data_IF_516604837124
#
_entry.id   IF_516604837124
#
_cell.length_a   1.000
_cell.length_b   1.000
_cell.length_c   1.000
_cell.angle_alpha   90.00
_cell.angle_beta   90.00
_cell.angle_gamma   90.00
#
_symmetry.space_group_name_H-M   'P 1'
#
loop_
_entity.id
_entity.type
_entity.pdbx_description
1 polymer ?
#
# COMPACT_ATOMS: atom_id res chain seq x y z
N UNK A 1 -3.77 22.59 29.79
CA UNK A 1 -4.93 22.04 28.60
C UNK A 1 -4.80 21.35 28.01
N UNK A 2 -6.16 20.35 28.08
CA UNK A 2 -6.09 19.28 27.49
C UNK A 2 -6.80 19.32 26.32
N UNK A 3 -5.96 18.89 25.38
CA UNK A 3 -7.29 18.67 23.82
C UNK A 3 -7.14 17.31 23.52
N UNK A 4 -8.89 17.02 23.98
CA UNK A 4 -9.68 16.43 24.24
C UNK A 4 -10.20 15.91 22.35
N UNK A 5 -9.35 14.63 22.32
CA UNK A 5 -9.58 13.71 20.81
C UNK A 5 -9.95 12.81 20.85
N UNK A 6 -10.52 12.20 21.54
CA UNK A 6 -10.91 10.46 22.41
C UNK A 6 -11.69 9.66 20.97
N UNK A 7 -10.69 9.80 19.42
CA UNK A 7 -11.37 8.91 19.01
C UNK A 7 -10.91 7.34 19.57
N UNK A 8 -12.15 6.70 19.45
CA UNK A 8 -12.67 4.83 19.58
C UNK A 8 -12.69 3.90 18.46
N UNK A 9 -11.20 3.70 17.73
CA UNK A 9 -11.55 3.64 16.21
C UNK A 9 -11.45 2.04 16.73
N UNK A 10 -12.29 0.45 16.43
CA UNK A 10 -12.06 -0.79 16.31
C UNK A 10 -10.93 -0.55 15.25
N UNK A 11 -10.41 -1.85 15.09
CA UNK A 11 -9.36 -2.26 13.73
C UNK A 11 -10.57 -2.51 12.53
N UNK A 12 -11.52 -3.14 12.76
CA UNK A 12 -12.42 -3.16 11.79
C UNK A 12 -12.82 -1.61 10.88
N UNK A 13 -13.01 -0.44 11.97
CA UNK A 13 -13.36 0.37 11.06
C UNK A 13 -11.92 1.47 10.52
N UNK A 14 -11.21 0.60 11.25
CA UNK A 14 -9.72 1.19 10.38
C UNK A 14 -9.59 0.58 9.14
N UNK A 15 -9.64 -0.45 8.75
CA UNK A 15 -9.57 -1.14 7.77
C UNK A 15 -10.78 -0.73 6.70
N UNK A 16 -11.74 -0.51 6.83
CA UNK A 16 -12.95 -0.10 6.24
C UNK A 16 -12.74 1.47 5.52
N UNK A 17 -12.00 1.96 6.54
CA UNK A 17 -12.17 3.35 6.08
C UNK A 17 -10.58 3.41 4.93
N UNK A 18 -9.00 2.96 5.54
CA UNK A 18 -8.70 2.61 4.56
C UNK A 18 -9.12 1.94 3.20
N UNK A 19 -9.73 1.26 3.50
CA UNK A 19 -10.23 0.56 1.85
C UNK A 19 -11.20 1.42 1.26
N UNK A 20 -11.60 2.43 1.95
CA UNK A 20 -12.57 3.51 1.28
C UNK A 20 -12.04 4.41 0.80
N UNK A 21 -11.12 4.87 1.52
CA UNK A 21 -10.03 5.77 0.92
C UNK A 21 -9.22 5.69 0.26
N UNK A 22 -8.41 4.62 -0.10
CA UNK A 22 -7.99 3.79 -1.21
C UNK A 22 -8.88 3.58 -2.77
N UNK A 23 -9.89 2.89 -1.96
CA UNK A 23 -11.16 2.81 -3.32
C UNK A 23 -11.34 4.54 -3.85
N UNK A 24 -11.48 5.50 -3.23
CA UNK A 24 -11.95 6.31 -4.12
C UNK A 24 -10.83 7.07 -4.64
N UNK A 25 -9.52 7.44 -3.79
CA UNK A 25 -8.72 8.14 -4.22
C UNK A 25 -8.41 7.56 -5.11
N UNK A 26 -8.20 5.83 -5.65
CA UNK A 26 -7.78 5.98 -6.84
C UNK A 26 -8.62 5.82 -8.10
N UNK A 27 -10.31 5.90 -7.53
CA UNK A 27 -11.62 5.92 -8.67
C UNK A 27 -11.39 7.57 -9.47
N UNK A 28 -11.43 8.33 -8.15
CA UNK A 28 -11.38 9.70 -8.94
C UNK A 28 -9.86 10.00 -9.42
N UNK A 29 -9.03 9.98 -9.06
CA UNK A 29 -7.76 10.25 -9.89
C UNK A 29 -7.61 10.10 -11.08
N UNK A 30 -8.58 8.45 -11.64
CA UNK A 30 -8.67 8.28 -13.05
C UNK A 30 -9.79 9.36 -13.81
N UNK A 31 -10.20 9.76 -12.74
CA UNK A 31 -11.76 10.69 -13.59
C UNK A 31 -11.10 12.19 -13.79
N UNK A 32 -9.65 12.50 -12.55
CA UNK A 32 -9.33 13.97 -13.03
C UNK A 32 -8.05 13.46 -13.42
N UNK A 33 -7.79 12.49 -14.72
CA UNK A 33 -6.46 12.75 -15.11
C UNK A 33 -5.73 13.70 -15.85
N UNK A 34 -6.96 14.15 -16.46
CA UNK A 34 -6.44 15.64 -17.30
C UNK A 34 -5.85 16.82 -16.46
N UNK A 35 -6.02 16.82 -15.13
CA UNK A 35 -5.48 17.79 -14.22
C UNK A 35 -5.11 17.33 -13.37
N UNK A 36 -3.67 18.30 -13.10
CA UNK A 36 -2.85 17.59 -12.42
C UNK A 36 -2.85 17.88 -11.00
N UNK A 37 -3.39 18.57 -10.35
CA UNK A 37 -3.73 19.32 -9.21
C UNK A 37 -4.56 18.19 -8.49
N UNK A 38 -5.99 18.29 -9.16
CA UNK A 38 -6.79 17.06 -8.44
C UNK A 38 -6.21 15.88 -8.49
N UNK A 39 -5.39 15.58 -9.94
CA UNK A 39 -5.08 13.76 -9.72
C UNK A 39 -4.06 13.96 -8.40
N UNK A 40 -3.11 14.49 -8.01
CA UNK A 40 -2.06 14.62 -7.06
C UNK A 40 -2.72 14.43 -6.00
N UNK A 41 -3.69 15.31 -5.68
CA UNK A 41 -4.87 15.44 -4.26
C UNK A 41 -5.32 14.50 -4.35
N UNK A 42 -5.97 13.34 -5.16
CA UNK A 42 -6.87 12.49 -4.95
C UNK A 42 -5.71 11.03 -5.36
N UNK A 43 -4.72 11.21 -5.69
CA UNK A 43 -3.27 10.10 -5.36
C UNK A 43 -2.94 10.47 -3.64
N UNK A 44 -2.62 11.58 -3.19
CA UNK A 44 -2.57 11.62 -1.84
C UNK A 44 -3.38 10.82 -1.31
N UNK A 45 -4.62 11.20 -1.35
CA UNK A 45 -5.72 10.63 -0.65
C UNK A 45 -6.09 9.09 -0.98
N UNK A 46 -6.01 8.13 -1.90
CA UNK A 46 -5.44 7.09 -2.09
C UNK A 46 -3.71 6.71 -1.60
N UNK A 47 -3.15 7.55 -0.90
CA UNK A 47 -1.73 7.45 0.00
C UNK A 47 -2.16 6.55 1.28
N UNK A 48 -2.80 7.84 1.56
CA UNK A 48 -3.74 7.56 3.10
C UNK A 48 -4.23 6.52 3.83
N UNK A 49 -4.54 5.85 2.74
CA UNK A 49 -5.36 4.41 3.15
C UNK A 49 -4.49 3.06 3.36
N UNK A 50 -3.22 3.92 2.30
CA UNK A 50 -1.94 2.24 2.95
C UNK A 50 -1.89 2.57 4.67
N UNK A 51 -0.97 3.55 5.31
CA UNK A 51 -0.99 3.82 7.02
C UNK A 51 -2.17 3.21 7.37
N UNK A 52 -3.51 3.50 7.21
CA UNK A 52 -4.63 3.42 7.81
C UNK A 52 -4.23 1.42 7.41
N UNK A 53 -4.41 1.30 6.54
CA UNK A 53 -4.85 -0.50 6.38
C UNK A 53 -3.57 -1.09 7.25
N UNK A 54 -2.30 -1.08 7.23
CA UNK A 54 -1.21 -1.30 8.01
C UNK A 54 -1.08 -1.34 9.31
N UNK A 55 -1.66 0.15 9.94
CA UNK A 55 -1.18 0.21 11.52
C UNK A 55 -2.58 -0.72 12.34
N UNK A 56 -3.54 -1.49 12.30
CA UNK A 56 -4.03 -2.25 12.95
C UNK A 56 -3.61 -3.72 12.71
N UNK A 57 -2.03 -4.10 11.56
CA UNK A 57 -1.55 -5.42 10.99
C UNK A 57 -0.75 -5.86 12.50
N UNK A 58 0.42 -4.27 12.84
CA UNK A 58 1.06 -5.11 14.54
C UNK A 58 0.50 -5.26 15.30
N UNK A 59 -0.68 -4.50 15.62
CA UNK A 59 -1.80 -4.84 16.83
C UNK A 59 -2.40 -6.05 17.20
N UNK A 60 -2.97 -7.29 15.73
CA UNK A 60 -3.32 -8.09 15.71
C UNK A 60 -2.29 -8.95 15.47
N UNK A 61 -0.75 -8.84 14.87
CA UNK A 61 0.25 -10.14 14.66
C UNK A 61 0.89 -9.82 16.41
N UNK A 62 0.79 -8.91 17.26
CA UNK A 62 1.48 -9.30 18.44
C UNK A 62 0.36 -10.43 19.63
N UNK A 63 -1.15 -10.31 18.73
CA UNK A 63 -2.00 -11.45 19.49
C UNK A 63 -2.19 -12.95 19.43
N UNK A 64 -0.93 -13.05 18.15
CA UNK A 64 -0.56 -14.10 17.49
C UNK A 64 0.86 -14.66 18.54
N UNK A 65 1.30 -15.60 18.96
CA UNK A 65 2.60 -16.37 19.44
C UNK A 65 4.01 -16.62 19.01
N UNK A 66 3.37 -16.44 17.42
CA UNK A 66 4.26 -15.93 16.46
C UNK A 66 4.67 -15.17 15.68
N UNK A 67 4.27 -13.73 16.45
CA UNK A 67 4.63 -12.96 15.74
C UNK A 67 5.30 -12.14 14.97
N UNK A 68 6.99 -12.47 14.81
CA UNK A 68 7.72 -11.93 14.18
C UNK A 68 7.31 -12.83 12.78
N UNK A 69 7.05 -14.25 12.39
CA UNK A 69 6.25 -14.94 11.50
C UNK A 69 5.42 -13.89 10.87
N UNK A 70 4.26 -13.87 11.34
CA UNK A 70 2.89 -13.37 10.87
C UNK A 70 3.28 -12.22 10.33
N UNK A 71 4.53 -10.99 10.97
CA UNK A 71 4.81 -9.27 10.31
C UNK A 71 5.60 -9.90 9.03
N UNK A 72 6.68 -10.66 9.15
CA UNK A 72 7.16 -11.51 7.74
C UNK A 72 6.75 -11.22 6.37
N UNK A 73 5.55 -12.79 6.65
CA UNK A 73 4.60 -13.09 5.64
C UNK A 73 3.80 -11.55 5.47
N UNK A 74 2.73 -11.10 6.00
CA UNK A 74 2.77 -9.94 6.03
C UNK A 74 3.01 -8.73 5.20
N UNK A 75 4.43 -8.35 5.38
CA UNK A 75 5.74 -7.65 4.54
C UNK A 75 5.76 -8.35 3.47
N UNK A 76 6.19 -9.40 3.21
CA UNK A 76 6.18 -9.92 2.19
C UNK A 76 4.98 -10.57 0.93
N UNK A 77 3.89 -10.84 1.60
CA UNK A 77 2.73 -10.34 0.41
C UNK A 77 2.67 -9.49 -0.31
N UNK A 78 2.86 -8.19 0.91
CA UNK A 78 3.03 -6.60 0.32
C UNK A 78 3.60 -6.34 -0.64
N UNK A 79 5.26 -6.78 -0.76
CA UNK A 79 6.29 -6.94 -1.67
C UNK A 79 5.76 -7.47 -2.79
N UNK A 80 5.54 -8.31 -2.73
CA UNK A 80 5.14 -9.51 -3.97
C UNK A 80 3.93 -8.78 -4.75
N UNK A 81 3.39 -8.52 -4.24
CA UNK A 81 2.07 -7.16 -4.98
C UNK A 81 2.46 -6.50 -5.40
N UNK A 82 3.25 -5.64 -4.76
CA UNK A 82 3.88 -4.78 -5.34
C UNK A 82 4.67 -4.81 -6.96
N UNK A 83 5.76 -6.27 -6.48
CA UNK A 83 6.14 -7.09 -7.68
C UNK A 83 5.28 -7.15 -8.68
N UNK A 84 4.33 -7.98 -8.89
CA UNK A 84 3.51 -8.36 -9.58
C UNK A 84 2.73 -7.20 -10.20
N UNK A 85 2.21 -5.68 -9.88
CA UNK A 85 2.03 -5.17 -10.40
C UNK A 85 2.74 -4.08 -11.13
N UNK A 86 4.35 -4.10 -10.51
CA UNK A 86 5.26 -3.45 -11.11
C UNK A 86 5.63 -4.13 -13.53
N UNK A 87 5.20 -5.80 -13.15
CA UNK A 87 5.32 -6.64 -13.83
C UNK A 87 4.04 -6.48 -14.66
N UNK A 88 2.96 -5.92 -14.66
CA UNK A 88 1.83 -5.75 -15.33
C UNK A 88 1.64 -4.34 -15.65
N UNK A 89 2.11 -3.36 -14.86
CA UNK A 89 1.70 -2.02 -15.71
C UNK A 89 2.19 -1.60 -16.67
N UNK A 90 3.61 -2.31 -16.94
CA UNK A 90 4.11 -2.07 -18.41
C UNK A 90 3.26 -2.74 -19.58
N UNK A 91 2.20 -4.03 -19.28
CA UNK A 91 1.43 -4.21 -20.02
C UNK A 91 0.38 -3.97 -20.29
N UNK A 92 -0.61 -3.66 -19.38
CA UNK A 92 -1.90 -2.08 -19.14
C UNK A 92 -1.50 -0.91 -19.92
N UNK A 93 -0.10 -0.43 -19.97
CA UNK A 93 0.34 0.94 -20.59
C UNK A 93 0.19 0.67 -22.00
N UNK A 94 -0.53 -0.43 -22.82
CA UNK A 94 -0.60 -0.50 -24.25
C UNK A 94 -2.42 -0.39 -24.35
N UNK A 95 -2.70 0.04 -22.82
CA UNK A 95 -4.31 0.85 -23.30
C UNK A 95 -3.84 1.82 -22.78
N UNK A 96 -2.91 2.45 -22.64
CA UNK A 96 -2.56 3.75 -22.22
C UNK A 96 -2.29 3.80 -20.79
N UNK A 97 -2.44 5.48 -20.23
CA UNK A 97 -2.70 5.26 -18.51
C UNK A 97 -3.84 5.28 -18.21
N UNK A 98 -5.19 5.18 -18.95
CA UNK A 98 -5.86 5.28 -18.18
C UNK A 98 -6.47 3.46 -17.61
N UNK A 99 -5.87 2.29 -18.90
CA UNK A 99 -5.84 1.04 -18.36
C UNK A 99 -5.20 0.67 -17.34
N UNK A 100 -3.80 1.25 -17.00
CA UNK A 100 -2.97 1.09 -15.83
C UNK A 100 -4.20 1.32 -14.61
N UNK A 101 -4.24 2.84 -14.84
CA UNK A 101 -4.97 3.59 -13.41
C UNK A 101 -6.39 2.68 -13.26
N UNK A 102 -7.35 2.43 -14.13
CA UNK A 102 -8.49 1.68 -14.14
C UNK A 102 -8.41 0.38 -13.77
N UNK A 103 -7.38 -0.53 -13.87
CA UNK A 103 -7.21 -1.81 -13.43
C UNK A 103 -6.62 -1.62 -11.84
N UNK A 104 -5.91 -0.79 -11.87
CA UNK A 104 -5.71 -0.08 -10.16
C UNK A 104 -7.21 -0.48 -9.16
N UNK A 105 -7.76 0.80 -9.97
CA UNK A 105 -9.28 0.85 -9.56
C UNK A 105 -10.17 -0.49 -9.10
N UNK A 106 -10.19 -1.29 -9.82
CA UNK A 106 -10.77 -2.36 -9.92
C UNK A 106 -9.99 -3.64 -9.01
N UNK A 107 -8.68 -3.42 -8.63
CA UNK A 107 -8.28 -4.29 -7.70
C UNK A 107 -8.74 -3.63 -6.17
N UNK A 108 -8.73 -2.56 -6.00
CA UNK A 108 -8.95 -1.56 -5.03
C UNK A 108 -10.55 -1.92 -4.52
N UNK A 109 -11.29 -1.67 -5.70
CA UNK A 109 -12.92 -2.53 -5.57
C UNK A 109 -12.82 -3.69 -4.98
N UNK A 110 -12.03 -4.62 -5.37
CA UNK A 110 -12.26 -6.13 -5.05
C UNK A 110 -11.44 -6.06 -3.55
N UNK A 111 -10.65 -4.97 -2.74
CA UNK A 111 -9.99 -5.42 -2.12
C UNK A 111 -10.78 -4.51 -1.01
N UNK A 112 -12.00 -3.64 -1.30
CA UNK A 112 -13.10 -3.07 -0.41
C UNK A 112 -13.94 -3.78 -0.20
N UNK A 113 -14.14 -4.87 -1.26
CA UNK A 113 -15.96 -5.89 -1.24
C UNK A 113 -14.83 -7.16 -0.49
N UNK A 114 -14.01 -6.88 -0.03
CA UNK A 114 -13.02 -8.34 0.09
C UNK A 114 -12.91 -7.91 1.86
N UNK A 115 -12.54 -6.59 2.12
CA UNK A 115 -13.05 -6.22 3.42
C UNK A 115 -14.18 -6.06 3.71
N UNK A 116 -15.15 -5.90 3.37
CA UNK A 116 -16.13 -5.32 3.93
C UNK A 116 -16.71 -7.14 4.16
N UNK A 117 -16.55 -7.73 3.35
CA UNK A 117 -16.86 -9.93 3.41
C UNK A 117 -16.38 -10.05 4.87
N UNK A 118 -14.97 -9.91 5.16
CA UNK A 118 -14.71 -10.70 6.02
C UNK A 118 -14.56 -10.07 7.08
N UNK A 119 -14.72 -8.57 7.30
CA UNK A 119 -14.82 -7.88 8.36
C UNK A 119 -15.97 -7.90 9.61
N UNK A 120 -17.01 -9.00 8.18
CA UNK A 120 -18.26 -8.60 9.08
C UNK A 120 -18.63 -9.58 10.19
N UNK A 121 -17.59 -10.45 10.40
CA UNK A 121 -17.35 -11.16 11.18
C UNK A 121 -16.47 -11.26 12.39
N UNK A 122 -15.34 -10.40 12.29
CA UNK A 122 -14.84 -9.64 13.35
C UNK A 122 -14.95 -9.50 14.88
N UNK A 123 -14.88 -10.00 15.50
CA UNK A 123 -14.98 -9.66 17.08
C UNK A 123 -15.07 -8.04 17.02
N UNK A 124 -16.22 -7.39 17.98
CA UNK A 124 -16.27 -5.94 18.26
C UNK A 124 -15.71 -5.63 19.63
N UNK A 125 -15.03 -6.95 20.04
CA UNK A 125 -14.65 -6.82 21.41
C UNK A 125 -12.98 -6.53 21.57
N UNK A 126 -12.41 -6.53 20.53
CA UNK A 126 -10.94 -5.71 20.52
C UNK A 126 -11.21 -4.28 20.98
N UNK A 127 -11.61 -3.53 21.71
CA UNK A 127 -12.05 -2.28 22.05
C UNK A 127 -10.36 -1.85 23.09
N UNK A 128 -9.57 -1.53 22.05
CA UNK A 128 -8.27 -1.00 22.53
C UNK A 128 -8.13 0.65 22.71
N UNK A 129 -8.20 1.19 23.61
CA UNK A 129 -7.95 2.67 23.58
C UNK A 129 -7.00 2.96 22.32
N UNK A 130 -6.80 3.99 21.12
CA UNK A 130 -6.01 4.18 20.43
C UNK A 130 -4.39 5.35 21.36
N UNK A 131 -4.94 5.48 22.44
CA UNK A 131 -3.80 5.81 23.22
C UNK A 131 -2.55 4.61 23.58
N UNK A 132 -1.91 4.43 22.85
CA UNK A 132 -1.03 3.25 23.06
C UNK A 132 -1.50 2.26 22.16
N UNK A 133 -2.27 2.18 20.95
CA UNK A 133 -2.55 1.21 19.84
C UNK A 133 -1.35 1.37 19.26
N UNK A 134 -1.38 2.73 18.48
CA UNK A 134 0.12 3.22 18.16
C UNK A 134 1.36 3.05 18.81
N UNK A 135 1.72 1.51 19.38
CA UNK A 135 3.15 1.46 19.94
C UNK A 135 4.23 2.56 18.87
N UNK A 136 5.34 2.92 19.93
CA UNK A 136 6.77 3.59 18.75
C UNK A 136 7.38 2.55 18.07
N UNK A 137 7.18 1.42 18.26
CA UNK A 137 7.59 0.28 17.06
C UNK A 137 6.75 0.05 15.99
N UNK A 138 5.31 0.88 15.99
CA UNK A 138 4.52 0.81 14.97
C UNK A 138 4.75 1.91 14.31
N UNK A 139 4.57 3.32 14.78
CA UNK A 139 5.62 4.23 14.26
C UNK A 139 6.67 4.31 13.55
N UNK A 140 7.95 3.11 13.89
CA UNK A 140 9.05 3.56 13.56
C UNK A 140 8.42 2.74 12.51
N UNK A 141 7.77 1.64 12.06
CA UNK A 141 8.06 0.65 11.06
C UNK A 141 7.11 1.64 9.61
N UNK A 142 6.01 2.35 10.38
CA UNK A 142 5.47 2.93 9.63
C UNK A 142 6.61 3.76 8.94
N UNK A 143 7.13 4.59 9.44
CA UNK A 143 8.46 5.34 8.95
C UNK A 143 9.23 4.89 8.10
N UNK A 144 9.71 3.49 8.66
CA UNK A 144 10.65 2.89 7.68
C UNK A 144 9.84 1.84 6.60
N UNK A 145 8.84 2.23 6.18
CA UNK A 145 8.13 1.02 5.34
C UNK A 145 7.85 2.18 4.51
N UNK A 146 7.56 3.82 4.65
CA UNK A 146 7.62 4.68 4.11
C UNK A 146 8.67 5.50 3.61
N UNK A 147 9.59 5.15 4.28
CA UNK A 147 11.19 5.70 3.53
C UNK A 147 11.78 4.52 2.04
N UNK A 148 11.60 2.97 2.81
CA UNK A 148 11.80 1.80 1.82
C UNK A 148 10.57 2.46 0.62
N UNK A 149 9.77 2.55 0.86
CA UNK A 149 8.58 2.61 -0.70
C UNK A 149 9.03 3.96 -1.12
N UNK A 150 9.26 5.15 -0.66
CA UNK A 150 10.07 6.87 -1.35
C UNK A 150 11.46 6.32 -2.01
N UNK A 151 11.77 5.26 -1.75
CA UNK A 151 13.29 5.12 -2.08
C UNK A 151 13.29 4.20 -3.25
N UNK A 152 12.38 3.39 -3.57
CA UNK A 152 11.94 2.43 -4.45
C UNK A 152 11.61 3.02 -5.74
N UNK A 153 10.50 4.05 -5.23
CA UNK A 153 10.01 4.75 -6.40
C UNK A 153 10.61 5.47 -6.84
N UNK A 154 11.48 6.64 -5.79
CA UNK A 154 12.48 7.32 -6.41
C UNK A 154 13.70 6.73 -7.42
N UNK A 155 14.30 5.47 -6.64
CA UNK A 155 15.32 4.59 -7.71
C UNK A 155 14.57 4.09 -9.46
N UNK A 156 13.21 3.46 -8.59
CA UNK A 156 12.65 3.29 -10.36
C UNK A 156 12.79 4.34 -11.26
N UNK A 157 11.96 5.38 -10.82
CA UNK A 157 11.74 6.81 -11.75
C UNK A 157 13.31 7.03 -12.18
N UNK A 158 14.21 7.33 -11.73
CA UNK A 158 15.10 8.10 -11.97
C UNK A 158 16.30 7.01 -12.51
N UNK A 159 16.14 5.47 -12.62
CA UNK A 159 15.92 4.36 -13.48
C UNK A 159 15.50 4.75 -14.85
N UNK A 160 14.16 4.58 -14.46
CA UNK A 160 13.07 5.22 -15.68
C UNK A 160 13.39 6.05 -16.71
N UNK A 161 14.38 7.61 -16.03
CA UNK A 161 14.59 8.77 -16.71
C UNK A 161 15.64 8.59 -17.48
N UNK A 162 16.48 7.91 -16.61
CA UNK A 162 18.35 7.58 -17.03
C UNK A 162 18.09 7.00 -18.49
N UNK A 163 17.35 5.67 -18.41
CA UNK A 163 16.87 4.68 -19.49
C UNK A 163 16.52 5.70 -20.62
N UNK A 164 15.90 6.69 -20.47
CA UNK A 164 14.96 7.51 -21.61
C UNK A 164 15.82 8.30 -21.99
N UNK A 165 16.70 8.67 -21.14
CA UNK A 165 18.00 10.41 -21.71
C UNK A 165 19.27 9.48 -22.15
N UNK A 166 19.28 7.77 -22.34
CA UNK A 166 20.19 7.11 -23.21
C UNK A 166 19.36 6.87 -24.36
N UNK A 167 17.96 6.49 -24.36
CA UNK A 167 17.12 6.51 -25.87
C UNK A 167 17.05 5.36 -25.85
N UNK A 168 16.86 3.96 -24.46
CA UNK A 168 16.70 2.85 -24.59
C UNK A 168 15.03 3.06 -24.71
N UNK A 169 14.74 2.22 -25.82
CA UNK A 169 13.39 1.44 -26.32
C UNK A 169 12.73 0.88 -25.05
N UNK A 170 11.42 1.43 -24.86
CA UNK A 170 10.18 0.95 -23.65
C UNK A 170 11.23 0.70 -22.38
N UNK A 171 12.01 2.36 -22.08
CA UNK A 171 12.76 2.62 -20.60
C UNK A 171 11.52 2.35 -19.64
N UNK A 172 10.27 2.78 -19.74
CA UNK A 172 9.84 3.09 -18.44
C UNK A 172 8.94 1.26 -18.28
N UNK A 173 8.94 0.59 -19.08
CA UNK A 173 8.79 -0.71 -18.89
C UNK A 173 9.97 -1.72 -18.13
N UNK A 174 11.24 -1.24 -18.89
CA UNK A 174 12.55 -1.64 -17.80
C UNK A 174 12.47 -1.62 -17.06
N UNK A 175 11.85 0.51 -16.79
CA UNK A 175 12.16 0.40 -15.10
C UNK A 175 11.53 -0.28 -14.40
N UNK A 176 9.91 -0.57 -14.56
CA UNK A 176 9.13 -1.13 -13.67
C UNK A 176 9.35 -3.05 -13.84
N UNK A 177 9.90 -3.32 -14.75
CA UNK A 177 10.59 -4.76 -14.56
C UNK A 177 11.66 -4.57 -13.48
N UNK A 178 12.64 -4.03 -13.32
CA UNK A 178 13.89 -3.70 -12.85
C UNK A 178 12.93 -3.42 -11.03
N UNK A 179 12.39 -2.47 -10.94
CA UNK A 179 11.30 -2.39 -9.58
C UNK A 179 10.73 -3.15 -9.33
N UNK A 180 10.20 -4.35 -10.20
CA UNK A 180 9.52 -5.42 -9.89
C UNK A 180 10.14 -6.61 -9.37
N UNK A 181 11.41 -6.89 -9.75
CA UNK A 181 12.06 -7.87 -9.25
C UNK A 181 13.19 -7.84 -8.07
N UNK A 182 13.18 -6.50 -7.63
CA UNK A 182 13.65 -5.71 -6.44
C UNK A 182 12.43 -5.71 -5.46
N UNK A 183 11.27 -5.77 -5.67
CA UNK A 183 10.43 -5.98 -4.68
C UNK A 183 9.80 -7.40 -5.08
N UNK A 184 10.30 -8.24 -5.27
CA UNK A 184 10.00 -10.11 -5.82
C UNK A 184 11.36 -10.50 -4.93
N UNK A 185 12.46 -10.21 -4.78
CA UNK A 185 13.44 -10.53 -3.91
C UNK A 185 13.28 -10.24 -2.34
N UNK A 186 13.09 -8.77 -2.20
CA UNK A 186 12.81 -8.19 -0.77
C UNK A 186 11.23 -8.74 -0.21
N UNK A 187 10.07 -9.47 -1.18
CA UNK A 187 9.23 -10.22 -0.51
C UNK A 187 9.65 -11.55 -0.24
N UNK A 188 10.45 -12.57 -0.54
CA UNK A 188 10.89 -13.46 -0.58
C UNK A 188 12.34 -13.18 0.06
N UNK A 189 12.87 -12.64 0.47
CA UNK A 189 13.84 -12.38 1.92
C UNK A 189 12.91 -12.34 2.90
N UNK A 190 11.65 -11.41 2.90
CA UNK A 190 11.21 -10.73 3.98
C UNK A 190 10.13 -12.09 4.97
N UNK A 191 10.02 -13.49 3.76
CA UNK A 191 9.04 -14.25 4.25
C UNK A 191 10.50 -15.17 5.06
N UNK A 192 11.69 -15.15 3.85
CA UNK A 192 12.42 -16.59 4.95
C UNK A 192 13.32 -15.82 6.00
N UNK A 193 12.64 -14.59 6.04
CA UNK A 193 13.48 -14.31 7.82
C UNK A 193 12.27 -14.59 8.67
N UNK A 194 11.29 -15.03 7.78
CA UNK A 194 10.26 -14.67 8.78
C UNK A 194 10.04 -16.36 9.65
N UNK A 195 10.76 -16.93 9.05
CA UNK A 195 11.33 -18.57 9.76
C UNK A 195 11.82 -18.09 11.19
#
# INVERSE_FOLDING_TARGET
MQVTSSARFTVRNVLIASSIFTFLGLTLRLFFLHNFVLFLIMQTLAAVGYPLAIAPVGSVASSFKNQRSVTGLNVGILFIGMGIGSFISPLLLTFGVEGDLGFATVLSLISLALVLSFTRGYPKNYTRNLRGSFSPLMVRNWYVGLVIATFSVFFGGVASTLLNVHHVPNAISFGGLLGGLSFIGSGLSSVSLSK
#
